data_IF_234527588643
#
_entry.id   IF_234527588643
#
_cell.length_a   1.000
_cell.length_b   1.000
_cell.length_c   1.000
_cell.angle_alpha   90.00
_cell.angle_beta   90.00
_cell.angle_gamma   90.00
#
_symmetry.space_group_name_H-M   'P 1'
#
loop_
_entity.id
_entity.type
_entity.pdbx_description
1 polymer ?
#
# COMPACT_ATOMS: atom_id res chain seq x y z
N UNK A 1 -34.85 -12.49 -10.51
CA UNK A 1 -33.84 -11.48 -10.65
C UNK A 1 -33.56 -9.85 -10.76
N UNK A 2 -32.98 -9.59 -9.60
CA UNK A 2 -33.64 -8.23 -9.34
C UNK A 2 -32.50 -7.48 -10.42
N UNK A 3 -33.33 -6.58 -11.05
CA UNK A 3 -33.24 -5.42 -12.31
C UNK A 3 -32.18 -4.12 -11.61
N UNK A 4 -32.63 -3.96 -10.73
CA UNK A 4 -32.30 -2.03 -10.00
C UNK A 4 -32.35 -2.39 -8.57
N UNK A 5 -31.84 -1.47 -7.92
CA UNK A 5 -31.79 -1.23 -6.16
C UNK A 5 -32.59 -0.51 -6.04
N UNK A 6 -33.54 -1.25 -5.11
CA UNK A 6 -34.37 -0.38 -4.31
C UNK A 6 -33.94 1.32 -3.51
N UNK A 7 -34.86 2.39 -3.62
CA UNK A 7 -34.26 3.51 -3.44
C UNK A 7 -33.53 3.37 -1.91
N UNK A 8 -34.19 3.04 -1.02
CA UNK A 8 -33.53 2.41 0.23
C UNK A 8 -32.06 1.91 0.54
N UNK A 9 -31.99 1.17 -0.54
CA UNK A 9 -30.65 0.60 -0.36
C UNK A 9 -29.78 1.32 -1.21
N UNK A 10 -29.68 2.16 -2.37
CA UNK A 10 -29.45 2.92 -3.06
C UNK A 10 -28.74 3.90 -2.19
N UNK A 11 -29.71 4.43 -1.24
CA UNK A 11 -29.53 5.61 -0.10
C UNK A 11 -28.37 4.94 1.23
N UNK A 12 -28.48 3.99 1.56
CA UNK A 12 -28.02 2.54 2.72
C UNK A 12 -26.15 2.65 1.63
N UNK A 13 -26.28 2.30 0.49
CA UNK A 13 -24.78 2.51 -0.24
C UNK A 13 -24.53 3.73 -0.43
N UNK A 14 -25.02 4.80 -0.43
CA UNK A 14 -24.38 5.94 -0.44
C UNK A 14 -23.54 6.72 1.10
N UNK A 15 -24.20 6.19 1.79
CA UNK A 15 -23.68 6.61 3.56
C UNK A 15 -22.26 5.82 3.76
N UNK A 16 -21.28 6.67 5.22
CA UNK A 16 -20.09 5.68 5.19
C UNK A 16 -18.67 5.62 4.22
N UNK A 17 -19.07 6.95 3.43
CA UNK A 17 -18.02 7.39 2.26
C UNK A 17 -17.27 6.11 1.30
N UNK A 18 -18.51 5.77 0.56
CA UNK A 18 -18.12 3.99 -0.41
C UNK A 18 -17.22 4.45 -1.10
N UNK A 19 -16.90 5.60 -1.81
CA UNK A 19 -16.19 6.38 -3.06
C UNK A 19 -14.92 5.99 -2.04
N UNK A 20 -13.52 5.91 -3.27
CA UNK A 20 -12.39 5.87 -3.67
C UNK A 20 -11.83 7.12 -2.65
N UNK A 21 -10.16 7.42 -2.35
CA UNK A 21 -10.04 8.57 -1.99
C UNK A 21 -9.29 9.22 -3.02
N UNK A 22 -9.53 10.73 -3.58
CA UNK A 22 -9.52 11.48 -4.59
C UNK A 22 -7.60 11.31 -4.01
N UNK A 23 -7.09 11.13 -5.39
CA UNK A 23 -5.22 11.15 -5.28
C UNK A 23 -4.85 12.61 -4.70
N UNK A 24 -3.56 12.58 -3.96
CA UNK A 24 -3.28 14.41 -4.22
C UNK A 24 -3.39 15.12 -5.58
N UNK A 25 -2.90 16.12 -5.50
CA UNK A 25 -2.42 17.34 -6.29
C UNK A 25 -1.45 16.52 -7.30
N UNK A 26 -1.82 16.51 -8.58
CA UNK A 26 -0.59 16.03 -9.72
C UNK A 26 0.65 16.16 -9.76
N UNK A 27 0.85 17.62 -9.46
CA UNK A 27 2.52 18.22 -9.55
C UNK A 27 2.96 17.83 -7.96
N UNK A 28 2.29 17.07 -6.79
CA UNK A 28 2.67 16.79 -5.40
C UNK A 28 2.89 15.44 -5.68
N UNK A 29 2.08 14.72 -6.22
CA UNK A 29 2.68 13.08 -6.68
C UNK A 29 3.55 13.13 -7.41
N UNK A 30 3.87 13.71 -8.81
CA UNK A 30 4.43 13.53 -9.56
C UNK A 30 6.24 14.06 -9.01
N UNK A 31 6.08 15.27 -8.00
CA UNK A 31 7.47 15.81 -7.36
C UNK A 31 8.16 14.36 -6.71
N UNK A 32 6.91 13.94 -5.98
CA UNK A 32 7.21 12.51 -5.29
C UNK A 32 8.22 11.19 -5.82
N UNK A 33 7.35 11.32 -7.18
CA UNK A 33 7.64 10.20 -7.73
C UNK A 33 8.97 10.27 -8.62
N UNK A 34 9.29 11.96 -8.82
CA UNK A 34 10.87 12.17 -9.01
C UNK A 34 11.73 11.83 -8.18
N UNK A 35 11.52 12.49 -6.87
CA UNK A 35 12.74 12.38 -5.96
C UNK A 35 13.11 10.73 -5.57
N UNK A 36 11.75 10.03 -5.42
CA UNK A 36 12.02 8.07 -4.86
C UNK A 36 12.78 7.47 -5.77
N UNK A 37 12.26 7.77 -7.25
CA UNK A 37 12.48 7.31 -8.28
C UNK A 37 13.88 7.67 -8.43
N UNK A 38 14.16 8.88 -8.51
CA UNK A 38 16.00 9.45 -8.23
C UNK A 38 16.52 8.18 -7.18
N UNK A 39 16.42 8.54 -5.86
CA UNK A 39 17.21 7.86 -5.05
C UNK A 39 17.07 6.35 -5.13
N UNK A 40 15.95 5.82 -5.63
CA UNK A 40 15.73 4.31 -6.82
C UNK A 40 17.05 3.89 -7.48
N UNK A 41 17.29 4.86 -7.92
CA UNK A 41 18.18 5.09 -9.31
C UNK A 41 19.89 4.60 -8.59
N UNK A 42 20.12 5.80 -7.81
CA UNK A 42 21.05 5.90 -7.20
C UNK A 42 22.10 4.19 -6.21
N UNK A 43 20.51 3.82 -6.13
CA UNK A 43 20.36 2.20 -5.24
C UNK A 43 20.90 0.97 -6.43
N UNK A 44 20.56 1.72 -7.53
CA UNK A 44 19.94 0.27 -8.41
C UNK A 44 18.97 -0.51 -8.24
N UNK A 45 18.16 0.10 -7.47
CA UNK A 45 16.59 -0.64 -6.71
C UNK A 45 15.67 -0.42 -7.51
N UNK A 46 15.31 0.16 -8.67
CA UNK A 46 14.18 0.65 -9.63
C UNK A 46 13.40 -0.11 -9.40
N UNK A 47 13.09 -1.96 -9.33
CA UNK A 47 12.30 -2.63 -9.36
C UNK A 47 11.43 -2.19 -8.11
N UNK A 48 12.53 -2.99 -7.11
CA UNK A 48 12.07 -2.55 -5.83
C UNK A 48 11.13 -1.26 -5.45
N UNK A 49 11.48 -0.21 -5.86
CA UNK A 49 10.60 1.06 -5.81
C UNK A 49 9.55 0.95 -6.75
N UNK A 50 9.42 0.38 -7.88
CA UNK A 50 7.98 0.43 -8.60
C UNK A 50 7.07 -0.52 -7.86
N UNK A 51 7.99 -1.47 -7.93
CA UNK A 51 6.89 -2.40 -6.34
C UNK A 51 6.27 -2.16 -5.46
N UNK A 52 7.14 -1.32 -4.52
CA UNK A 52 6.94 -0.74 -3.34
C UNK A 52 5.87 0.20 -3.31
N UNK A 53 5.70 0.93 -4.34
CA UNK A 53 5.24 2.23 -4.49
C UNK A 53 3.86 1.58 -5.21
N UNK A 54 3.53 1.07 -6.22
CA UNK A 54 2.55 0.01 -6.37
C UNK A 54 1.72 -0.26 -5.13
N UNK A 55 1.95 -0.61 -4.56
CA UNK A 55 1.81 -1.88 -3.47
C UNK A 55 1.31 -0.78 -2.38
N UNK A 56 1.57 0.49 -1.90
CA UNK A 56 1.91 1.47 -0.95
C UNK A 56 0.35 2.58 -1.59
N UNK A 57 0.53 2.86 -3.08
CA UNK A 57 -1.07 3.56 -3.47
C UNK A 57 -2.14 2.44 -3.35
N UNK A 58 -1.88 1.48 -3.98
CA UNK A 58 -2.90 0.26 -3.93
C UNK A 58 -3.52 0.22 -2.46
N UNK A 59 -2.98 -0.06 -1.43
CA UNK A 59 -2.80 -0.07 -0.23
C UNK A 59 -3.74 1.21 0.37
N UNK A 60 -3.15 2.52 0.30
CA UNK A 60 -3.61 3.86 0.92
C UNK A 60 -5.23 3.74 0.05
N UNK A 61 -5.60 3.00 -1.02
CA UNK A 61 -6.80 3.06 -1.63
C UNK A 61 -6.84 4.22 -2.61
N UNK A 62 -5.53 4.73 -3.15
CA UNK A 62 -5.65 5.78 -4.37
C UNK A 62 -5.33 5.45 -5.75
N UNK A 63 -6.17 4.51 -6.31
CA UNK A 63 -6.15 3.63 -7.43
C UNK A 63 -6.00 4.87 -8.46
N UNK A 64 -6.32 5.73 -8.81
CA UNK A 64 -5.65 7.05 -9.78
C UNK A 64 -4.47 7.11 -10.09
N UNK A 65 -3.91 6.91 -8.55
CA UNK A 65 -2.47 7.42 -8.28
C UNK A 65 -2.00 6.37 -8.89
N UNK A 66 -2.29 5.18 -9.18
CA UNK A 66 -1.25 3.88 -9.80
C UNK A 66 -1.54 4.45 -11.32
N UNK A 67 -2.48 4.84 -11.83
CA UNK A 67 -2.46 5.41 -13.35
C UNK A 67 -1.18 6.17 -13.88
N UNK A 68 -1.77 6.94 -12.62
CA UNK A 68 0.03 8.52 -12.72
C UNK A 68 1.20 8.00 -12.79
N UNK A 69 1.59 6.48 -11.86
CA UNK A 69 2.51 6.18 -11.84
C UNK A 69 2.95 5.24 -12.88
N UNK A 70 2.06 4.61 -13.29
CA UNK A 70 2.16 3.97 -14.80
C UNK A 70 2.70 4.90 -16.11
N UNK A 71 1.95 6.10 -15.94
CA UNK A 71 2.19 7.64 -17.11
C UNK A 71 3.63 8.05 -16.96
N UNK A 72 3.95 7.81 -15.32
CA UNK A 72 5.05 8.34 -15.10
C UNK A 72 6.29 7.67 -15.47
N UNK A 73 6.22 6.46 -15.59
CA UNK A 73 7.23 5.38 -15.23
C UNK A 73 7.50 5.29 -17.38
N UNK A 74 6.45 5.31 -17.99
CA UNK A 74 6.28 5.43 -19.29
C UNK A 74 7.21 6.52 -20.25
N UNK A 75 6.64 7.60 -19.27
CA UNK A 75 7.17 9.13 -19.85
C UNK A 75 8.15 9.71 -19.08
N UNK A 76 9.32 10.03 -19.72
CA UNK A 76 10.98 9.88 -18.67
C UNK A 76 10.61 11.78 -18.90
N UNK A 77 9.91 11.93 -19.74
CA UNK A 77 10.14 13.28 -20.39
C UNK A 77 8.37 14.77 -20.54
N UNK A 78 8.33 14.62 -19.44
CA UNK A 78 6.68 14.72 -19.25
C UNK A 78 6.57 16.23 -20.14
N UNK A 79 7.20 16.86 -20.58
CA UNK A 79 7.52 17.84 -21.26
C UNK A 79 7.38 17.83 -22.43
N UNK A 80 8.06 16.65 -23.26
CA UNK A 80 8.02 16.33 -24.67
C UNK A 80 7.17 15.43 -25.37
N UNK A 81 5.80 15.77 -25.84
CA UNK A 81 4.99 14.80 -26.61
C UNK A 81 5.84 13.97 -27.35
N UNK A 82 5.33 12.37 -27.04
CA UNK A 82 5.65 11.43 -27.67
C UNK A 82 7.08 11.05 -26.92
N UNK A 83 7.50 11.15 -26.07
CA UNK A 83 8.47 10.90 -25.53
C UNK A 83 8.61 9.32 -24.71
N UNK A 84 8.11 8.65 -24.86
CA UNK A 84 7.09 7.45 -24.51
C UNK A 84 8.22 6.12 -24.76
N UNK A 85 9.00 5.84 -23.55
CA UNK A 85 9.69 4.35 -23.78
C UNK A 85 9.14 3.44 -24.93
N UNK A 86 9.70 2.94 -25.08
CA UNK A 86 9.24 1.78 -26.22
C UNK A 86 8.31 0.95 -25.60
N UNK A 87 7.71 0.12 -26.57
CA UNK A 87 6.31 -0.29 -26.10
C UNK A 87 6.90 -1.65 -25.39
N UNK A 88 7.71 -2.65 -25.87
CA UNK A 88 8.05 -3.54 -24.91
C UNK A 88 8.62 -2.89 -23.80
N UNK A 89 8.98 -2.00 -23.33
CA UNK A 89 9.47 -1.70 -21.64
C UNK A 89 8.48 -1.06 -21.22
N UNK A 90 7.48 -0.23 -21.93
CA UNK A 90 5.96 -0.07 -21.43
C UNK A 90 5.49 -0.80 -20.57
N UNK A 91 5.03 -2.58 -21.69
CA UNK A 91 4.72 -3.45 -21.29
C UNK A 91 5.34 -4.06 -20.42
N UNK A 92 6.51 -4.07 -20.23
CA UNK A 92 7.22 -4.73 -18.98
C UNK A 92 6.70 -3.90 -17.39
N UNK A 93 6.61 -2.34 -17.72
CA UNK A 93 5.97 -1.62 -16.66
C UNK A 93 5.23 -1.96 -15.94
N UNK A 94 3.95 -1.99 -17.08
CA UNK A 94 2.69 -2.81 -16.81
C UNK A 94 2.18 -3.71 -16.17
N UNK A 95 2.94 -4.75 -16.97
CA UNK A 95 3.26 -6.17 -16.10
C UNK A 95 3.80 -5.87 -14.43
N UNK A 96 4.76 -5.25 -14.34
CA UNK A 96 5.75 -5.37 -12.79
C UNK A 96 4.37 -4.85 -12.07
N UNK A 97 3.66 -3.69 -12.54
CA UNK A 97 2.34 -3.01 -11.51
C UNK A 97 1.44 -4.02 -11.26
N UNK A 98 0.77 -4.92 -12.20
CA UNK A 98 -0.25 -5.45 -12.48
C UNK A 98 0.32 -7.07 -11.49
N UNK A 99 1.12 -7.42 -11.54
CA UNK A 99 1.86 -8.73 -10.36
C UNK A 99 2.11 -8.17 -9.62
N UNK A 100 3.01 -6.58 -9.02
CA UNK A 100 2.44 -6.35 -7.83
C UNK A 100 1.24 -6.24 -7.18
N UNK A 101 0.18 -5.68 -7.70
CA UNK A 101 -1.17 -5.29 -7.63
C UNK A 101 -1.73 -6.88 -7.07
N UNK A 102 -1.64 -7.55 -8.16
CA UNK A 102 -1.98 -9.42 -8.10
C UNK A 102 -1.71 -9.52 -6.41
N UNK A 103 -0.10 -9.85 -6.56
CA UNK A 103 0.49 -10.38 -4.97
C UNK A 103 -0.15 -9.75 -3.75
N UNK A 104 -0.40 -8.30 -3.63
CA UNK A 104 -0.70 -7.37 -2.17
C UNK A 104 -2.41 -7.73 -2.61
N UNK A 105 -3.15 -8.51 -3.27
CA UNK A 105 -4.49 -9.14 -3.16
C UNK A 105 -4.75 -10.27 -1.59
N UNK A 106 -3.49 -10.77 -1.09
CA UNK A 106 -3.49 -11.19 -0.11
C UNK A 106 -3.56 -10.64 1.31
N UNK A 107 -2.89 -9.94 1.07
CA UNK A 107 -2.75 -8.35 2.39
C UNK A 107 -3.90 -7.57 2.30
N UNK A 108 -3.70 -6.74 1.49
CA UNK A 108 -5.07 -6.07 1.39
C UNK A 108 -6.61 -5.97 0.70
N UNK A 109 -6.84 -7.57 0.05
CA UNK A 109 -8.16 -8.03 0.14
C UNK A 109 -8.05 -7.64 -1.68
N UNK A 110 -9.04 -8.18 -2.06
CA UNK A 110 -9.43 -8.24 -3.78
C UNK A 110 -10.38 -6.74 -4.25
N UNK A 111 -11.14 -6.25 -3.09
CA UNK A 111 -11.69 -4.96 -3.73
C UNK A 111 -10.61 -3.95 -4.25
N UNK A 112 -9.49 -3.45 -2.86
CA UNK A 112 -8.68 -2.49 -3.38
C UNK A 112 -7.96 -2.55 -4.95
N UNK A 113 -7.83 -4.20 -4.79
CA UNK A 113 -6.65 -4.76 -6.37
C UNK A 113 -7.58 -4.44 -7.60
N UNK A 114 -9.04 -4.31 -7.69
CA UNK A 114 -9.85 -3.71 -8.45
C UNK A 114 -9.83 -2.92 -8.79
N UNK A 115 -10.12 -1.87 -7.71
CA UNK A 115 -10.27 -0.24 -7.84
C UNK A 115 -8.88 -0.06 -8.70
N UNK A 116 -7.63 -0.76 -8.38
CA UNK A 116 -6.21 0.15 -8.90
C UNK A 116 -6.11 -0.60 -10.60
N UNK A 117 -6.59 -2.08 -10.10
CA UNK A 117 -6.24 -2.58 -11.57
C UNK A 117 -7.07 -2.06 -12.98
N UNK A 118 -8.40 -1.66 -12.39
CA UNK A 118 -9.18 -0.89 -13.27
C UNK A 118 -8.77 0.83 -13.88
N UNK A 119 -8.47 1.38 -12.95
CA UNK A 119 -7.98 2.40 -12.88
C UNK A 119 -5.86 2.97 -13.50
N UNK A 120 -5.51 1.62 -13.55
CA UNK A 120 -4.38 1.22 -14.11
C UNK A 120 -4.91 0.79 -15.75
N UNK A 121 -5.90 -0.08 -15.58
CA UNK A 121 -6.22 -0.08 -16.77
C UNK A 121 -6.46 0.75 -18.05
N UNK A 122 -7.41 1.81 -17.55
CA UNK A 122 -7.81 2.53 -17.78
C UNK A 122 -6.88 3.80 -18.46
N UNK A 123 -5.72 3.75 -17.81
CA UNK A 123 -4.43 4.81 -18.21
C UNK A 123 -3.40 3.87 -18.87
N UNK A 124 -4.07 2.67 -19.09
CA UNK A 124 -3.08 2.11 -20.28
C UNK A 124 -3.07 2.36 -21.72
N UNK A 125 -2.21 2.86 -22.55
CA UNK A 125 -1.66 2.86 -24.28
C UNK A 125 -2.62 1.82 -24.75
N UNK A 126 -2.97 1.83 -25.94
CA UNK A 126 -3.80 0.58 -26.86
C UNK A 126 -2.42 -0.68 -27.23
N UNK A 127 -0.99 -0.26 -27.67
CA UNK A 127 -0.39 -0.81 -28.08
C UNK A 127 -0.20 -1.65 -26.91
N UNK A 128 0.02 -1.12 -25.79
CA UNK A 128 0.34 -1.73 -24.61
C UNK A 128 -0.44 -2.70 -24.37
N UNK A 129 -1.58 -2.20 -24.27
CA UNK A 129 -2.99 -3.16 -23.72
C UNK A 129 -2.55 -4.99 -24.28
N UNK A 130 -2.70 -4.25 -25.86
CA UNK A 130 -2.72 -5.41 -26.78
C UNK A 130 -1.48 -6.50 -26.61
N UNK A 131 -0.52 -6.01 -25.48
CA UNK A 131 0.83 -7.01 -26.25
C UNK A 131 0.70 -7.34 -24.44
N UNK A 132 -0.33 -6.92 -23.73
CA UNK A 132 0.03 -7.18 -22.16
C UNK A 132 -1.09 -9.21 -22.25
N UNK A 133 -0.11 -9.88 -21.47
CA UNK A 133 -0.95 -11.04 -20.94
C UNK A 133 -2.42 -11.20 -20.81
N UNK A 134 -2.73 -11.97 -21.58
CA UNK A 134 -4.49 -12.08 -21.56
C UNK A 134 -5.05 -13.74 -20.77
N UNK A 135 -3.99 -14.75 -20.92
CA UNK A 135 -3.98 -16.00 -20.28
C UNK A 135 -3.69 -16.18 -19.09
N UNK A 136 -4.28 -16.60 -18.31
CA UNK A 136 -3.79 -16.56 -16.94
C UNK A 136 -2.86 -17.90 -16.64
N UNK A 137 -1.85 -17.83 -16.16
CA UNK A 137 -0.35 -18.99 -15.88
C UNK A 137 -0.96 -19.27 -14.15
N UNK A 138 -1.83 -18.84 -13.86
CA UNK A 138 -2.32 -19.59 -12.27
C UNK A 138 -3.52 -20.15 -12.52
N UNK A 139 -4.00 -20.92 -13.21
CA UNK A 139 -4.87 -21.81 -13.26
C UNK A 139 -4.30 -23.07 -13.02
N UNK A 140 -5.19 -23.45 -11.94
CA UNK A 140 -4.93 -24.98 -10.88
C UNK A 140 -5.99 -26.07 -11.78
N UNK A 141 -4.23 -27.13 -12.03
CA UNK A 141 -4.89 -28.37 -13.16
C UNK A 141 -4.62 -29.20 -12.41
N UNK A 142 -5.03 -30.89 -12.49
CA UNK A 142 -5.06 -31.57 -11.94
C UNK A 142 -3.30 -31.79 -12.61
N UNK A 143 -2.57 -31.60 -13.34
CA UNK A 143 -1.37 -31.26 -13.78
C UNK A 143 -0.43 -30.38 -12.66
N UNK A 144 -0.93 -29.79 -12.61
CA UNK A 144 0.52 -28.44 -12.00
C UNK A 144 -0.07 -28.35 -10.11
N UNK A 145 -1.29 -28.98 -9.89
CA UNK A 145 -1.80 -28.49 -8.33
C UNK A 145 -0.63 -28.91 -7.26
N UNK A 146 -0.11 -29.99 -7.68
CA UNK A 146 1.01 -30.59 -6.39
C UNK A 146 1.99 -29.85 -6.80
N UNK A 147 2.51 -29.39 -7.75
CA UNK A 147 3.53 -28.75 -7.99
C UNK A 147 3.66 -27.05 -7.12
N UNK A 148 2.55 -26.68 -7.79
CA UNK A 148 2.01 -25.21 -6.64
C UNK A 148 1.84 -25.66 -5.11
N UNK A 149 1.21 -26.19 -4.79
CA UNK A 149 1.64 -26.49 -3.33
C UNK A 149 2.99 -26.75 -2.85
N UNK A 150 3.58 -27.82 -3.29
CA UNK A 150 5.29 -27.56 -3.61
C UNK A 150 6.00 -26.15 -3.11
N UNK A 151 5.72 -25.68 -4.02
CA UNK A 151 6.33 -24.35 -4.44
C UNK A 151 5.95 -23.79 -3.06
N UNK A 152 4.61 -23.13 -2.63
CA UNK A 152 3.50 -22.47 -1.80
C UNK A 152 4.97 -22.92 -0.42
N UNK A 153 4.91 -24.30 -0.01
CA UNK A 153 5.82 -25.24 1.03
C UNK A 153 7.08 -24.66 1.19
N UNK A 154 7.68 -24.20 -0.18
CA UNK A 154 9.10 -23.94 -0.31
C UNK A 154 9.42 -22.60 0.32
N UNK A 155 8.42 -21.67 -0.32
CA UNK A 155 8.47 -20.32 -0.06
C UNK A 155 8.21 -20.00 1.76
N UNK A 156 7.04 -20.73 1.84
CA UNK A 156 6.95 -20.85 3.50
C UNK A 156 8.16 -21.14 4.55
N UNK A 157 8.76 -22.26 4.12
CA UNK A 157 10.13 -22.35 4.28
C UNK A 157 11.39 -21.78 4.72
N UNK A 158 11.47 -21.13 3.46
CA UNK A 158 12.42 -20.07 3.15
C UNK A 158 12.34 -19.14 3.74
N UNK A 159 10.70 -18.56 4.40
CA UNK A 159 10.82 -17.27 5.19
C UNK A 159 11.00 -17.34 6.65
N UNK A 160 9.78 -18.71 7.39
CA UNK A 160 9.87 -18.74 8.15
C UNK A 160 10.73 -20.04 9.43
N UNK A 161 11.63 -20.61 8.59
CA UNK A 161 12.70 -21.47 8.93
C UNK A 161 13.53 -21.01 9.84
N UNK A 162 13.87 -21.16 11.24
CA UNK A 162 13.91 -22.58 11.37
C UNK A 162 12.09 -23.19 12.46
N UNK A 163 11.36 -21.69 12.02
CA UNK A 163 10.59 -22.20 13.30
C UNK A 163 9.03 -22.44 12.18
N UNK A 164 9.23 -23.00 11.06
CA UNK A 164 8.36 -23.03 9.60
C UNK A 164 7.19 -24.44 10.37
N UNK A 165 7.36 -25.10 11.00
CA UNK A 165 6.45 -26.37 11.07
C UNK A 165 5.79 -25.82 12.18
N UNK A 166 6.87 -25.09 13.75
CA UNK A 166 5.80 -24.16 14.47
C UNK A 166 4.88 -23.34 14.65
N UNK A 167 4.85 -22.64 13.74
CA UNK A 167 4.12 -21.54 12.92
C UNK A 167 2.94 -22.22 11.92
N UNK A 168 2.91 -23.42 11.42
CA UNK A 168 2.38 -24.07 10.38
C UNK A 168 1.15 -24.76 11.48
N UNK A 169 1.57 -25.38 12.40
CA UNK A 169 0.78 -25.73 13.54
C UNK A 169 0.04 -25.32 13.97
N UNK A 170 0.54 -23.74 14.53
CA UNK A 170 -0.06 -22.88 15.60
C UNK A 170 -1.37 -22.21 14.86
N UNK A 171 -0.84 -21.98 13.46
CA UNK A 171 -1.73 -21.58 12.72
C UNK A 171 -3.03 -22.40 11.98
N UNK A 172 -3.09 -24.01 11.95
CA UNK A 172 -3.72 -25.38 11.77
C UNK A 172 -4.41 -25.05 13.32
N UNK A 173 -4.02 -25.17 14.35
CA UNK A 173 -4.90 -25.20 15.54
C UNK A 173 -5.87 -24.19 15.52
N UNK A 174 -5.72 -22.70 14.89
CA UNK A 174 -6.88 -21.72 14.93
C UNK A 174 -7.58 -22.18 14.03
N UNK A 175 -7.60 -22.46 12.60
CA UNK A 175 -8.02 -23.16 11.88
C UNK A 175 -7.09 -24.06 10.72
N UNK A 176 -7.87 -25.43 10.48
CA UNK A 176 -7.07 -26.35 9.74
C UNK A 176 -6.66 -25.77 8.26
N UNK A 177 -8.11 -25.26 7.34
CA UNK A 177 -8.10 -24.87 6.24
C UNK A 177 -7.64 -23.17 6.47
N UNK A 178 -7.26 -22.68 7.37
CA UNK A 178 -6.51 -21.50 6.82
C UNK A 178 -5.27 -21.80 6.59
N UNK A 179 -4.40 -22.36 7.33
CA UNK A 179 -3.03 -23.11 6.88
C UNK A 179 -2.99 -23.41 5.61
N UNK A 180 -3.98 -24.69 5.59
CA UNK A 180 -3.98 -24.90 4.23
C UNK A 180 -4.47 -23.82 2.74
N UNK A 181 -5.16 -22.61 3.32
CA UNK A 181 -5.70 -21.57 2.28
C UNK A 181 -4.06 -21.09 1.88
N UNK A 182 -3.41 -20.27 2.96
CA UNK A 182 -1.82 -19.91 3.06
C UNK A 182 -1.18 -20.71 2.33
N UNK A 183 -0.53 -21.68 2.67
CA UNK A 183 0.20 -22.27 1.50
C UNK A 183 -0.25 -22.42 0.15
N UNK A 184 -1.79 -22.60 -0.03
CA UNK A 184 -1.99 -22.91 -1.60
C UNK A 184 -1.67 -20.80 -2.22
N UNK A 185 -2.23 -19.93 -1.41
CA UNK A 185 -1.75 -18.84 -1.86
C UNK A 185 -0.48 -18.49 -1.60
N UNK A 186 0.25 -19.05 -1.06
CA UNK A 186 1.89 -18.68 -1.39
C UNK A 186 2.11 -19.35 -2.44
N UNK A 187 1.91 -20.59 -2.70
CA UNK A 187 2.30 -21.18 -3.97
C UNK A 187 1.82 -20.36 -5.40
N UNK A 188 0.20 -20.82 -5.44
CA UNK A 188 -0.28 -19.61 -6.67
C UNK A 188 -0.13 -18.40 -7.04
N UNK A 189 0.36 -17.81 -5.62
CA UNK A 189 0.26 -15.77 -5.95
C UNK A 189 1.57 -15.59 -5.65
N UNK A 190 1.88 -15.65 -4.40
CA UNK A 190 2.99 -14.97 -3.66
C UNK A 190 4.84 -15.29 -3.76
N UNK A 191 4.72 -16.57 -4.19
CA UNK A 191 5.85 -17.69 -5.04
C UNK A 191 6.10 -16.77 -6.12
N UNK A 192 7.14 -16.53 -7.00
CA UNK A 192 7.60 -16.34 -8.09
C UNK A 192 7.15 -17.42 -8.79
N UNK A 193 6.47 -17.03 -9.96
CA UNK A 193 6.07 -18.30 -11.32
C UNK A 193 7.60 -18.86 -11.55
N UNK A 194 7.47 -20.31 -11.74
CA UNK A 194 7.98 -20.86 -12.93
C UNK A 194 9.07 -20.15 -14.28
N UNK A 195 10.34 -19.99 -14.20
CA UNK A 195 10.82 -18.75 -15.41
C UNK A 195 11.62 -18.00 -15.09
N UNK A 196 12.09 -16.96 -16.08
CA UNK A 196 13.20 -16.02 -15.85
C UNK A 196 12.11 -14.67 -14.81
N UNK A 197 12.75 -13.63 -13.68
CA UNK A 197 11.90 -12.90 -13.20
C UNK A 197 11.93 -11.87 -14.40
N UNK A 198 11.47 -10.45 -14.11
CA UNK A 198 11.79 -9.64 -15.04
C UNK A 198 11.71 -8.21 -13.72
N UNK A 199 12.98 -7.50 -14.31
CA UNK A 199 13.78 -6.23 -13.54
C UNK A 199 12.64 -5.15 -14.30
N UNK A 200 13.19 -3.65 -13.80
CA UNK A 200 12.48 -2.67 -14.30
C UNK A 200 13.08 -2.40 -15.86
N UNK A 201 14.28 -2.33 -16.29
CA UNK A 201 14.77 -2.13 -17.66
C UNK A 201 14.65 -2.88 -17.98
N UNK A 202 13.81 -4.05 -18.24
CA UNK A 202 13.64 -5.06 -19.26
C UNK A 202 12.69 -4.37 -19.99
N UNK A 203 12.67 -5.64 -21.15
CA UNK A 203 11.42 -5.59 -22.48
C UNK A 203 10.32 -6.53 -22.37
N UNK A 204 8.95 -6.97 -22.78
CA UNK A 204 8.30 -7.80 -22.51
C UNK A 204 7.50 -7.79 -23.45
N UNK A 205 6.87 -8.54 -24.11
CA UNK A 205 6.20 -8.81 -25.86
C UNK A 205 4.69 -9.76 -25.10
N UNK A 206 4.18 -9.85 -26.21
CA UNK A 206 2.96 -10.58 -25.85
C UNK A 206 3.08 -12.12 -25.89
N UNK A 207 4.45 -12.65 -26.24
CA UNK A 207 4.60 -14.23 -26.37
C UNK A 207 5.31 -14.31 -24.96
N UNK A 208 5.87 -13.30 -24.38
CA UNK A 208 6.75 -13.59 -22.89
C UNK A 208 5.80 -13.96 -21.79
N UNK A 209 5.85 -15.34 -21.66
CA UNK A 209 5.30 -16.24 -20.72
C UNK A 209 5.20 -15.65 -18.85
N UNK A 210 6.61 -14.85 -19.06
CA UNK A 210 7.22 -14.22 -17.78
C UNK A 210 7.02 -13.08 -17.32
N UNK A 211 5.90 -12.59 -18.13
CA UNK A 211 5.22 -10.81 -18.21
C UNK A 211 5.53 -10.51 -16.25
N UNK A 212 6.19 -9.42 -15.96
CA UNK A 212 5.90 -8.87 -14.54
C UNK A 212 6.42 -9.87 -13.26
N UNK A 213 6.95 -11.14 -14.01
CA UNK A 213 7.57 -11.93 -12.89
C UNK A 213 7.97 -11.97 -11.78
N UNK A 214 7.83 -11.58 -10.55
CA UNK A 214 8.60 -10.70 -9.31
C UNK A 214 10.00 -11.78 -8.71
N UNK A 215 10.85 -11.30 -8.20
CA UNK A 215 11.99 -12.06 -7.34
C UNK A 215 11.33 -12.86 -6.22
N UNK A 216 11.97 -13.72 -5.50
CA UNK A 216 11.92 -14.18 -3.75
C UNK A 216 12.00 -12.83 -3.46
N UNK A 217 12.32 -11.78 -3.70
CA UNK A 217 12.92 -10.83 -2.31
C UNK A 217 11.93 -9.84 -2.79
N UNK A 218 11.41 -9.68 -4.18
CA UNK A 218 10.36 -8.40 -3.87
C UNK A 218 8.85 -9.28 -3.56
N UNK A 219 8.62 -9.87 -3.83
CA UNK A 219 7.82 -11.06 -2.49
C UNK A 219 7.68 -10.21 -1.29
N UNK A 220 8.79 -10.31 -1.04
CA UNK A 220 8.62 -9.52 0.81
C UNK A 220 8.68 -8.11 0.69
N UNK A 221 9.09 -7.62 -0.19
CA UNK A 221 8.78 -5.75 -0.73
C UNK A 221 7.66 -5.95 -0.46
N UNK A 222 6.80 -6.64 -1.63
CA UNK A 222 5.10 -6.89 -2.00
C UNK A 222 4.19 -6.40 -0.31
N UNK A 223 5.09 -7.79 0.62
CA UNK A 223 4.57 -7.75 2.00
C UNK A 223 4.85 -6.97 2.68
N UNK A 224 5.91 -6.44 2.91
CA UNK A 224 6.40 -5.09 3.47
C UNK A 224 5.46 -3.86 3.41
N UNK A 225 5.52 -3.32 1.90
CA UNK A 225 4.34 -1.67 1.34
C UNK A 225 3.17 -2.30 2.13
N UNK A 226 2.28 -3.35 1.81
CA UNK A 226 1.23 -3.42 1.87
C UNK A 226 0.95 -3.57 3.21
N UNK A 227 1.81 -4.21 4.25
CA UNK A 227 1.74 -4.02 5.88
C UNK A 227 1.78 -2.94 6.24
N UNK A 228 2.59 -2.05 6.23
CA UNK A 228 3.38 -0.56 6.28
C UNK A 228 2.02 0.24 5.93
N UNK A 229 1.91 0.43 4.91
CA UNK A 229 0.49 1.42 4.50
C UNK A 229 -0.55 0.48 5.03
N UNK A 230 -1.20 -0.77 5.56
CA UNK A 230 -2.14 -0.93 6.45
C UNK A 230 -2.02 -0.23 7.76
N UNK A 231 -1.03 -0.69 8.20
CA UNK A 231 -0.84 -0.59 9.67
C UNK A 231 -1.68 -1.39 10.90
N UNK A 232 -1.22 -1.04 12.00
CA UNK A 232 -2.07 -2.18 12.97
C UNK A 232 -1.39 -3.66 12.77
N UNK A 233 -0.93 -3.61 12.19
CA UNK A 233 -0.45 -5.42 11.78
C UNK A 233 0.78 -5.60 12.26
N UNK A 234 1.39 -5.02 12.99
CA UNK A 234 2.87 -5.24 13.54
C UNK A 234 3.74 -6.62 13.10
N UNK A 235 3.04 -7.58 14.09
CA UNK A 235 3.46 -9.14 13.79
C UNK A 235 3.82 -9.58 12.46
N UNK A 236 2.68 -9.02 11.89
CA UNK A 236 2.68 -9.69 10.46
C UNK A 236 4.15 -8.62 9.32
N UNK A 237 3.91 -7.39 10.13
CA UNK A 237 4.88 -6.35 9.09
C UNK A 237 6.24 -6.81 9.18
N UNK A 238 6.25 -7.29 10.82
CA UNK A 238 7.79 -7.23 11.69
C UNK A 238 8.11 -8.92 10.61
N UNK A 239 7.29 -9.95 10.62
CA UNK A 239 7.60 -10.82 9.80
C UNK A 239 8.07 -10.78 8.12
N UNK A 240 7.25 -9.90 7.45
CA UNK A 240 8.22 -9.65 6.08
C UNK A 240 9.32 -9.02 6.22
N UNK A 241 9.30 -8.44 7.16
CA UNK A 241 10.66 -7.66 7.33
C UNK A 241 11.78 -9.10 7.14
N UNK A 242 11.46 -9.30 8.32
CA UNK A 242 12.50 -10.47 8.22
C UNK A 242 12.53 -11.70 7.00
N UNK A 243 11.57 -12.02 6.47
CA UNK A 243 11.31 -12.51 5.22
C UNK A 243 12.16 -11.83 3.68
N UNK A 244 12.33 -10.42 3.93
CA UNK A 244 12.89 -9.60 3.47
C UNK A 244 14.93 -10.03 3.76
N UNK A 245 15.26 -9.63 5.18
CA UNK A 245 15.95 -9.82 5.47
C UNK A 245 16.64 -11.46 5.08
N UNK A 246 15.95 -12.42 5.47
CA UNK A 246 16.41 -13.66 4.77
C UNK A 246 16.38 -14.10 3.41
N UNK A 247 16.05 -12.92 2.66
CA UNK A 247 16.67 -13.20 0.82
C UNK A 247 17.68 -12.68 0.68
N UNK A 248 18.68 -13.02 1.64
CA UNK A 248 20.05 -12.83 1.19
C UNK A 248 20.78 -13.87 1.36
N UNK A 249 20.05 -14.80 1.88
CA UNK A 249 20.54 -16.84 1.69
C UNK A 249 19.92 -17.77 0.78
N UNK A 250 18.88 -16.55 -0.34
CA UNK A 250 18.74 -17.48 -1.55
C UNK A 250 19.86 -17.53 -2.27
N UNK A 251 20.11 -18.42 -3.16
CA UNK A 251 20.96 -18.53 -4.16
C UNK A 251 20.66 -17.95 -5.32
N UNK A 252 21.99 -17.07 -5.96
CA UNK A 252 21.39 -16.69 -7.82
C UNK A 252 20.50 -15.37 -7.45
N UNK A 253 20.66 -14.77 -6.97
CA UNK A 253 20.16 -13.07 -6.36
C UNK A 253 20.84 -12.42 -7.28
N UNK A 254 19.61 -11.67 -7.72
CA UNK A 254 20.42 -10.32 -8.84
C UNK A 254 21.03 -9.45 -8.03
N UNK A 255 21.95 -8.54 -8.24
CA UNK A 255 22.36 -7.84 -7.47
C UNK A 255 21.50 -5.92 -7.16
N UNK A 256 20.24 -6.00 -7.32
CA UNK A 256 18.79 -5.27 -6.82
C UNK A 256 18.56 -6.32 -5.63
N UNK A 257 18.21 -7.64 -5.88
CA UNK A 257 17.86 -8.38 -4.47
C UNK A 257 18.50 -8.56 -3.33
N UNK A 258 19.60 -8.89 -3.72
CA UNK A 258 21.01 -8.80 -2.72
C UNK A 258 20.68 -7.33 -2.06
N UNK A 259 20.96 -6.66 -2.92
CA UNK A 259 20.95 -5.15 -1.70
C UNK A 259 19.59 -4.72 -1.38
N UNK A 260 18.06 -5.04 -1.71
CA UNK A 260 17.18 -4.77 -1.16
C UNK A 260 16.89 -6.12 -0.01
N UNK A 261 17.71 -6.90 -0.04
CA UNK A 261 17.55 -7.83 1.76
C UNK A 261 18.71 -8.04 2.43
N UNK A 262 19.44 -7.01 1.43
CA UNK A 262 20.49 -6.19 3.04
C UNK A 262 19.89 -5.30 4.37
N UNK A 263 20.59 -5.11 5.22
CA UNK A 263 20.05 -4.09 6.46
C UNK A 263 19.86 -2.42 5.70
N UNK A 264 20.42 -2.40 5.06
CA UNK A 264 20.40 -0.72 4.23
C UNK A 264 19.22 -1.00 3.52
N UNK A 265 19.07 -2.26 2.28
CA UNK A 265 18.10 -1.47 1.41
C UNK A 265 16.70 -2.49 2.06
N UNK A 266 16.49 -2.92 3.33
CA UNK A 266 15.26 -3.61 3.78
C UNK A 266 14.88 -2.59 4.86
N UNK A 267 15.72 -1.06 5.26
CA UNK A 267 15.63 -0.11 6.31
C UNK A 267 14.97 0.63 4.56
N UNK A 268 15.46 0.98 3.22
CA UNK A 268 14.78 1.77 3.10
C UNK A 268 13.62 1.08 2.38
N UNK A 269 13.41 0.49 1.84
CA UNK A 269 12.13 -0.13 1.74
C UNK A 269 11.07 0.62 2.71
N UNK A 270 11.35 0.28 3.83
CA UNK A 270 10.34 1.02 5.24
C UNK A 270 9.90 2.28 5.12
N UNK A 271 11.57 3.23 4.84
CA UNK A 271 11.30 4.40 5.11
C UNK A 271 10.42 4.85 3.58
N UNK A 272 10.74 4.64 2.17
CA UNK A 272 10.16 4.91 1.12
C UNK A 272 8.61 4.78 1.03
N UNK A 273 8.50 3.80 1.79
CA UNK A 273 6.72 3.42 1.86
C UNK A 273 6.42 4.57 2.81
N UNK A 274 6.94 4.90 3.65
CA UNK A 274 6.48 6.23 4.87
C UNK A 274 6.63 7.71 3.95
N UNK A 275 7.40 7.57 3.29
CA UNK A 275 7.52 8.66 2.18
C UNK A 275 6.58 9.04 1.49
N UNK A 276 6.15 7.67 0.99
CA UNK A 276 5.03 7.81 0.25
C UNK A 276 3.75 8.19 0.57
N UNK A 277 3.41 7.57 1.74
CA UNK A 277 2.33 8.16 2.82
C UNK A 277 2.39 8.87 3.02
N UNK A 278 3.28 9.57 3.46
CA UNK A 278 3.07 11.36 4.04
C UNK A 278 2.76 12.05 3.14
N UNK A 279 2.96 11.76 1.87
CA UNK A 279 2.41 12.60 0.40
C UNK A 279 0.73 12.30 -0.06
N UNK A 280 0.32 11.04 0.45
CA UNK A 280 -1.03 10.58 -0.29
C UNK A 280 -2.14 10.62 0.71
N UNK A 281 -1.55 10.05 1.99
CA UNK A 281 -2.46 10.77 3.44
C UNK A 281 -2.60 11.99 4.02
N UNK A 282 -1.70 12.97 3.31
CA UNK A 282 -1.43 13.67 3.88
C UNK A 282 -3.44 15.10 3.74
N UNK A 283 -3.57 14.62 2.66
CA UNK A 283 -5.12 14.97 2.57
C UNK A 283 -6.26 14.48 3.44
N UNK A 284 -6.37 12.99 3.83
CA UNK A 284 -7.00 13.08 4.85
C UNK A 284 -6.80 14.01 5.96
N UNK A 285 -5.87 13.99 6.66
CA UNK A 285 -5.26 14.82 7.67
C UNK A 285 -6.28 16.22 7.49
N UNK A 286 -5.57 16.83 6.43
CA UNK A 286 -6.17 18.19 5.88
C UNK A 286 -7.52 18.17 5.94
N UNK A 287 -8.64 17.18 5.04
CA UNK A 287 -9.74 17.33 5.20
C UNK A 287 -10.73 16.65 6.16
N UNK A 288 -10.21 15.87 7.44
CA UNK A 288 -9.99 15.62 8.78
C UNK A 288 -10.28 17.11 9.38
N UNK A 289 -9.60 17.84 9.29
CA UNK A 289 -8.99 18.55 10.10
C UNK A 289 -10.16 20.07 9.26
N UNK A 290 -10.20 20.17 8.14
CA UNK A 290 -11.27 20.93 7.52
C UNK A 290 -12.57 20.94 7.75
N UNK A 291 -13.15 19.77 8.18
CA UNK A 291 -13.96 18.89 8.55
C UNK A 291 -14.24 19.16 10.56
N UNK A 292 -13.69 19.16 10.67
CA UNK A 292 -13.09 19.89 12.69
C UNK A 292 -13.96 21.11 12.93
N UNK A 293 -12.90 21.91 12.05
CA UNK A 293 -13.00 23.44 12.02
C UNK A 293 -14.51 23.64 11.61
N UNK A 294 -14.59 23.49 10.61
CA UNK A 294 -15.80 23.38 9.93
C UNK A 294 -17.28 23.54 11.10
N UNK A 295 -17.31 21.72 11.66
CA UNK A 295 -17.76 21.66 12.36
C UNK A 295 -17.76 22.84 14.01
N UNK A 296 -16.45 23.15 14.59
CA UNK A 296 -16.54 24.25 15.60
C UNK A 296 -16.61 25.09 15.61
N UNK A 297 -16.63 26.12 14.17
CA UNK A 297 -17.49 27.47 13.61
C UNK A 297 -18.82 27.07 13.46
N UNK A 298 -19.34 25.95 13.47
CA UNK A 298 -21.00 26.02 13.00
C UNK A 298 -21.22 26.18 14.84
N UNK A 299 -20.66 24.99 15.49
CA UNK A 299 -20.86 25.49 17.07
C UNK A 299 -20.89 26.57 17.67
N UNK A 300 -20.11 27.29 17.24
CA UNK A 300 -19.68 28.65 17.91
C UNK A 300 -20.50 29.90 17.23
N UNK A 301 -20.85 29.86 16.03
CA UNK A 301 -22.23 30.58 15.56
C UNK A 301 -23.82 30.25 15.83
N UNK A 302 -23.72 29.11 15.90
CA UNK A 302 -24.80 28.84 16.80
C UNK A 302 -24.68 28.90 18.60
N UNK A 303 -23.54 29.24 19.19
CA UNK A 303 -23.50 29.58 20.42
C UNK A 303 -23.37 31.67 20.42
N UNK A 304 -23.19 31.95 19.54
CA UNK A 304 -22.83 33.29 18.89
C UNK A 304 -24.86 34.19 18.45
N UNK A 305 -25.17 33.46 17.80
CA UNK A 305 -26.71 33.39 17.94
C UNK A 305 -27.50 33.35 19.36
N UNK A 306 -27.48 32.23 19.84
CA UNK A 306 -27.93 31.92 21.46
C UNK A 306 -27.64 33.00 22.34
N UNK A 307 -26.30 33.85 22.53
CA UNK A 307 -25.61 34.80 22.96
C UNK A 307 -26.68 36.29 22.76
N UNK A 308 -26.92 36.19 21.37
CA UNK A 308 -27.46 37.61 20.74
C UNK A 308 -29.03 37.54 20.57
N UNK A 309 -29.22 36.29 20.95
CA UNK A 309 -30.97 36.44 21.33
C UNK A 309 -31.77 36.58 22.28
N UNK A 310 -30.56 36.08 23.35
CA UNK A 310 -30.83 36.44 24.71
C UNK A 310 -30.80 38.00 25.39
N UNK A 311 -29.78 38.95 24.93
CA UNK A 311 -29.46 40.44 25.23
C UNK A 311 -30.32 41.46 24.65
N UNK A 312 -31.46 41.05 23.79
CA UNK A 312 -31.63 42.52 23.20
C UNK A 312 -32.73 43.02 24.50
N UNK A 313 -32.41 43.22 24.96
CA UNK A 313 -32.60 44.57 26.06
C UNK A 313 -31.69 45.07 27.27
N UNK A 314 -30.97 46.24 26.80
CA UNK A 314 -30.39 46.92 27.44
C UNK A 314 -28.58 46.79 27.27
N UNK A 315 -27.74 47.37 27.12
CA UNK A 315 -27.14 48.69 27.29
C UNK A 315 -26.37 48.99 26.51
N UNK A 316 -25.90 50.56 26.25
CA UNK A 316 -25.11 51.37 25.73
C UNK A 316 -23.17 50.65 26.21
N UNK A 317 -22.59 51.23 25.56
CA UNK A 317 -21.36 51.33 25.83
C UNK A 317 -19.98 50.37 26.69
N UNK A 318 -19.40 50.13 26.11
CA UNK A 318 -17.87 50.06 26.46
C UNK A 318 -16.82 49.42 25.22
N UNK A 319 -16.30 50.28 25.18
CA UNK A 319 -14.72 49.65 24.50
C UNK A 319 -14.18 48.79 25.06
N UNK A 320 -13.38 47.82 24.63
CA UNK A 320 -12.35 47.03 25.29
C UNK A 320 -12.10 45.48 24.31
N UNK A 321 -10.67 45.70 23.66
CA UNK A 321 -9.82 44.91 23.45
C UNK A 321 -9.20 44.22 24.41
N UNK A 322 -9.61 42.90 23.99
CA UNK A 322 -8.88 41.87 24.52
C UNK A 322 -8.29 40.76 23.43
N UNK A 323 -6.58 41.00 23.62
CA UNK A 323 -5.93 39.54 22.82
C UNK A 323 -6.28 38.53 22.72
N UNK A 324 -6.61 37.86 21.83
CA UNK A 324 -6.65 36.70 22.09
C UNK A 324 -5.33 35.57 22.23
N UNK A 325 -4.44 35.50 23.05
CA UNK A 325 -3.58 35.07 22.59
C UNK A 325 -2.85 34.05 24.32
N UNK A 326 -3.44 33.83 24.92
CA UNK A 326 -3.12 33.74 26.51
C UNK A 326 -3.97 32.52 27.02
N UNK A 327 -5.76 32.08 26.12
CA UNK A 327 -5.96 30.96 26.78
C UNK A 327 -5.47 29.55 26.00
N UNK A 328 -4.81 29.58 25.18
CA UNK A 328 -4.33 28.35 24.11
C UNK A 328 -2.90 27.44 24.73
N UNK A 329 -2.74 28.41 26.24
CA UNK A 329 -1.12 27.82 26.45
C UNK A 329 -2.00 27.01 28.37
N UNK A 330 -2.68 27.18 28.43
CA UNK A 330 -3.18 26.49 29.65
C UNK A 330 -3.40 25.13 29.31
N UNK A 331 -4.65 24.47 28.74
CA UNK A 331 -5.53 23.54 28.14
C UNK A 331 -4.17 22.35 27.67
N UNK A 332 -3.29 22.96 27.19
CA UNK A 332 -2.23 21.82 26.37
C UNK A 332 -1.61 21.52 27.35
N UNK A 333 -0.80 22.32 28.90
CA UNK A 333 -0.51 21.66 29.75
C UNK A 333 -1.33 20.39 30.72
N UNK A 334 -2.79 20.97 30.52
CA UNK A 334 -2.97 19.69 31.51
C UNK A 334 -3.56 18.51 31.00
N UNK A 335 -3.74 18.82 29.25
CA UNK A 335 -3.60 17.27 28.42
C UNK A 335 -2.61 16.26 28.44
N UNK A 336 -1.13 17.26 28.77
CA UNK A 336 -0.12 16.20 28.69
C UNK A 336 0.41 15.34 30.21
N UNK A 337 -0.26 15.91 31.48
CA UNK A 337 0.04 15.24 32.56
C UNK A 337 -1.16 13.91 32.72
N UNK A 338 -2.26 14.21 31.90
CA UNK A 338 -3.27 13.50 32.35
C UNK A 338 -2.88 12.18 31.34
N UNK A 339 -1.72 11.85 30.96
CA UNK A 339 -1.78 10.62 30.14
C UNK A 339 -0.06 9.71 30.20
N UNK A 340 0.19 10.26 31.48
CA UNK A 340 1.37 9.45 32.01
C UNK A 340 0.87 8.48 33.16
N UNK A 341 -0.17 8.05 33.31
CA UNK A 341 -0.33 6.79 34.83
C UNK A 341 -1.26 6.26 34.39
N UNK A 342 -0.84 5.02 33.66
CA UNK A 342 -2.28 3.82 33.43
C UNK A 342 -1.83 3.26 32.45
N UNK A 343 -1.25 2.36 31.57
CA UNK A 343 -0.55 0.87 31.07
C UNK A 343 0.10 0.37 32.01
N UNK A 344 -0.34 -0.95 32.69
CA UNK A 344 0.50 -1.89 33.22
C UNK A 344 1.02 -3.06 31.88
N UNK A 345 2.12 -3.04 31.59
CA UNK A 345 2.49 -4.00 30.52
C UNK A 345 2.82 -5.39 30.88
N UNK A 346 1.20 -6.15 30.64
CA UNK A 346 1.51 -7.59 30.21
C UNK A 346 2.07 -7.58 29.05
N UNK A 347 3.72 -8.29 29.05
CA UNK A 347 4.38 -8.41 27.68
C UNK A 347 4.24 -9.71 27.05
N UNK A 348 4.69 -9.81 25.70
CA UNK A 348 3.96 -10.44 24.67
C UNK A 348 5.59 -10.82 24.54
N UNK A 349 6.28 -11.56 25.58
CA UNK A 349 7.49 -12.11 24.89
C UNK A 349 7.25 -13.33 24.53
N UNK A 350 7.18 -13.46 22.85
CA UNK A 350 6.88 -14.90 22.35
C UNK A 350 8.03 -14.39 20.81
N UNK A 351 9.21 -14.06 20.72
CA UNK A 351 9.55 -14.69 19.72
C UNK A 351 11.30 -14.26 19.36
N UNK A 352 11.80 -13.61 21.02
CA UNK A 352 13.21 -12.58 20.61
C UNK A 352 13.73 -12.96 21.91
N UNK A 353 13.98 -14.78 21.89
CA UNK A 353 14.73 -15.05 23.16
C UNK A 353 15.24 -16.81 22.96
N UNK A 354 16.13 -16.70 21.98
CA UNK A 354 17.34 -18.08 22.36
C UNK A 354 18.22 -18.07 21.61
N UNK A 355 19.32 -17.55 21.69
CA UNK A 355 20.80 -17.51 21.91
C UNK A 355 21.36 -16.67 22.71
#
# INVERSE_FOLDING_TARGET
>A
MVKHLPPSIKQLLALRNPNVLPGPPLPKLYNLFVRTSRDAKLKNAETGWLVLTTCTLLTANRPASVGHLYRFVTNPNTNEPGSRVNVAQAVNKAALIRESALKSAIFVGVPRVILSLAALHEALDDDVKKSLRSQSRRLATPENIESTIMRGQTLWNSIYAPHAEKLHDKLGAYHPDFISFIIQAYGSVLAPLPGGTKAFADASSLDDSDQGNLSRALGSVVGIATLRAEGRVGPQLTSHTFGLLKARNVEGLSAEDAWLASDEGTEWVLRTVDEILDVVSSEEQEAEVKMKFSSAALYLGLCIDCIVSRNSTRFHTLSASLSFHNLLSDETKRARNARMIDLGAGSVDAAADED
#
